data_IF_922373135559
#
_entry.id   IF_922373135559
#
_cell.length_a   1.000
_cell.length_b   1.000
_cell.length_c   1.000
_cell.angle_alpha   90.00
_cell.angle_beta   90.00
_cell.angle_gamma   90.00
#
_symmetry.space_group_name_H-M   'P 1'
#
loop_
_entity.id
_entity.type
_entity.pdbx_description
1 polymer ?
#
# COMPACT_ATOMS: atom_id res chain seq x y z
N UNK A 1 -5.89 20.53 31.81
CA UNK A 1 -4.32 20.26 31.67
C UNK A 1 -4.48 19.05 30.93
N UNK A 2 -4.43 18.30 30.01
CA UNK A 2 -4.46 16.85 29.67
C UNK A 2 -3.51 16.41 28.92
N UNK A 3 -2.24 16.05 30.13
CA UNK A 3 -0.88 15.94 29.34
C UNK A 3 -0.55 14.47 27.91
N UNK A 4 -0.92 14.91 27.06
CA UNK A 4 -0.85 13.66 26.01
C UNK A 4 0.82 13.24 26.03
N UNK A 5 1.11 13.13 26.82
CA UNK A 5 3.08 12.54 26.84
C UNK A 5 2.72 11.25 26.02
N UNK A 6 2.84 10.92 24.57
CA UNK A 6 3.43 10.48 23.65
C UNK A 6 3.20 8.64 23.56
N UNK A 7 1.88 8.32 23.21
CA UNK A 7 2.09 7.23 22.73
C UNK A 7 1.92 7.51 21.12
N UNK A 8 4.03 7.48 20.60
CA UNK A 8 4.29 7.67 19.13
C UNK A 8 4.14 6.27 18.65
N UNK A 9 2.56 6.52 18.27
CA UNK A 9 2.18 4.82 17.69
C UNK A 9 2.72 4.60 15.81
N UNK A 10 3.44 3.45 15.79
CA UNK A 10 3.75 3.15 14.77
C UNK A 10 2.53 3.07 13.76
N UNK A 11 1.47 3.54 14.21
CA UNK A 11 0.45 3.60 12.96
C UNK A 11 0.13 5.39 11.81
N UNK A 12 1.21 5.86 12.74
CA UNK A 12 1.27 7.19 11.22
C UNK A 12 1.67 6.91 10.10
N UNK A 13 2.70 5.87 9.88
CA UNK A 13 2.84 5.71 8.66
C UNK A 13 1.38 5.24 7.90
N UNK A 14 0.38 4.38 8.17
CA UNK A 14 -0.75 3.54 7.79
C UNK A 14 -1.65 4.94 7.74
N UNK A 15 -1.37 6.05 7.92
CA UNK A 15 -2.99 7.28 7.18
C UNK A 15 -2.67 8.13 6.05
N UNK A 16 -1.07 8.51 5.70
CA UNK A 16 -1.22 9.28 4.67
C UNK A 16 -1.04 8.46 3.09
N UNK A 17 -1.92 9.09 2.00
CA UNK A 17 -1.49 8.03 1.42
C UNK A 17 0.16 8.64 0.52
N UNK A 18 0.44 7.58 -0.31
CA UNK A 18 1.65 7.32 -1.17
C UNK A 18 1.86 7.15 -2.45
N UNK A 19 1.90 7.35 -3.19
CA UNK A 19 1.98 7.23 -4.61
C UNK A 19 3.17 5.92 -4.48
N UNK A 20 2.28 4.62 -5.61
CA UNK A 20 2.57 3.31 -5.79
C UNK A 20 2.67 3.17 -7.31
N UNK A 21 3.47 2.20 -7.29
CA UNK A 21 3.28 1.76 -8.74
C UNK A 21 2.99 0.27 -8.80
N UNK A 22 2.26 -0.54 -9.69
CA UNK A 22 1.97 -1.81 -8.89
C UNK A 22 2.38 -2.31 -10.69
N UNK A 23 3.18 -3.41 -10.61
CA UNK A 23 3.50 -4.12 -11.64
C UNK A 23 2.73 -5.22 -12.01
N UNK A 24 2.80 -6.07 -12.87
CA UNK A 24 2.09 -7.26 -13.00
C UNK A 24 3.19 -7.87 -14.49
N UNK A 25 3.67 -8.95 -13.39
CA UNK A 25 4.76 -9.43 -14.43
C UNK A 25 5.89 -8.88 -14.72
N UNK A 26 6.42 -7.75 -13.72
CA UNK A 26 7.60 -6.91 -13.81
C UNK A 26 7.12 -5.65 -14.57
N UNK A 27 5.81 -5.25 -15.41
CA UNK A 27 5.81 -4.44 -16.42
C UNK A 27 4.88 -3.36 -15.33
N UNK A 28 4.87 -2.00 -15.69
CA UNK A 28 3.85 -1.42 -14.80
C UNK A 28 2.46 -1.07 -15.20
N UNK A 29 1.85 -1.45 -14.51
CA UNK A 29 0.55 -1.95 -15.19
C UNK A 29 -0.78 -0.40 -14.57
N UNK A 30 -0.70 -0.32 -13.00
CA UNK A 30 -1.53 1.09 -12.61
C UNK A 30 -0.71 2.11 -11.53
N UNK A 31 -1.17 3.11 -11.30
CA UNK A 31 -0.48 4.01 -10.56
C UNK A 31 -1.48 4.49 -9.41
N UNK A 32 -1.42 4.20 -8.04
CA UNK A 32 -2.14 3.80 -6.76
C UNK A 32 -1.76 5.50 -5.94
N UNK A 33 -2.53 6.11 -5.98
CA UNK A 33 -2.28 6.82 -4.77
C UNK A 33 -3.51 6.66 -3.18
N UNK A 34 -2.77 6.13 -2.47
CA UNK A 34 -3.38 5.01 -1.70
C UNK A 34 -2.33 4.94 0.10
N UNK A 35 -2.94 4.58 0.96
CA UNK A 35 -2.30 4.21 1.78
C UNK A 35 -1.44 3.06 2.22
N UNK A 36 -0.56 2.65 2.63
CA UNK A 36 0.30 1.41 2.69
C UNK A 36 -0.70 0.05 2.62
N UNK A 37 -1.50 0.04 3.30
CA UNK A 37 -2.81 -0.96 4.10
C UNK A 37 -3.55 -0.85 2.66
N UNK A 38 -4.13 0.27 2.51
CA UNK A 38 -4.92 -0.20 0.89
C UNK A 38 -4.02 -0.58 -0.01
N UNK A 39 -2.89 0.33 -0.64
CA UNK A 39 -2.29 -0.65 -1.46
C UNK A 39 -2.29 -2.17 -1.26
N UNK A 40 -1.82 -2.66 -0.02
CA UNK A 40 -1.06 -3.99 -0.16
C UNK A 40 -2.66 -4.70 -0.43
N UNK A 41 -4.18 -4.35 0.06
CA UNK A 41 -5.04 -5.12 0.21
C UNK A 41 -5.40 -5.14 -1.59
N UNK A 42 -5.32 -3.66 -1.96
CA UNK A 42 -5.62 -4.15 -3.23
C UNK A 42 -5.03 -5.21 -4.66
N UNK A 43 -3.52 -4.94 -3.92
CA UNK A 43 -2.24 -5.80 -4.55
C UNK A 43 -2.56 -7.36 -4.36
N UNK A 44 -3.20 -7.26 -2.91
CA UNK A 44 -3.53 -9.17 -2.70
C UNK A 44 -5.10 -9.21 -3.45
N UNK A 45 -5.78 -8.47 -3.76
CA UNK A 45 -6.97 -8.30 -4.63
C UNK A 45 -6.62 -8.92 -6.01
N UNK A 46 -5.32 -8.54 -6.45
CA UNK A 46 -5.67 -8.35 -7.70
C UNK A 46 -4.46 -10.33 -8.13
N UNK A 47 -3.94 -10.11 -7.06
CA UNK A 47 -3.22 -11.76 -6.73
C UNK A 47 -4.10 -12.41 -6.91
N UNK A 48 -4.93 -12.47 -5.84
CA UNK A 48 -6.24 -13.47 -5.96
C UNK A 48 -6.91 -13.63 -7.29
N UNK A 49 -7.47 -12.62 -7.93
CA UNK A 49 -8.14 -12.78 -9.23
C UNK A 49 -7.00 -13.28 -10.51
N UNK A 50 -5.94 -13.19 -10.67
CA UNK A 50 -5.56 -13.78 -11.52
C UNK A 50 -4.30 -14.27 -10.98
N UNK A 51 -3.82 -15.02 -10.43
CA UNK A 51 -2.78 -15.93 -9.46
C UNK A 51 -2.11 -16.43 -10.58
N UNK A 52 -2.04 -16.76 -11.73
CA UNK A 52 -1.05 -16.72 -12.71
C UNK A 52 -0.21 -15.89 -13.23
N UNK A 53 -0.78 -14.75 -12.63
CA UNK A 53 0.19 -13.13 -13.17
C UNK A 53 1.28 -12.83 -11.46
N UNK A 54 2.08 -12.37 -11.73
CA UNK A 54 2.84 -11.97 -10.61
C UNK A 54 2.56 -10.53 -10.69
N UNK A 55 2.10 -10.19 -9.22
CA UNK A 55 1.87 -9.10 -8.62
C UNK A 55 2.87 -8.34 -7.64
N UNK A 56 3.27 -7.26 -7.97
CA UNK A 56 4.00 -6.18 -6.85
C UNK A 56 3.80 -4.86 -7.14
N UNK A 57 4.12 -4.16 -6.36
CA UNK A 57 3.86 -2.52 -6.03
C UNK A 57 5.25 -2.25 -4.83
N UNK A 58 5.63 -0.79 -5.36
CA UNK A 58 6.64 -0.46 -4.50
C UNK A 58 6.24 1.23 -5.17
N UNK A 59 6.70 1.54 -3.89
CA UNK A 59 6.73 3.51 -3.47
C UNK A 59 7.43 4.00 -4.55
N UNK A 60 7.12 4.95 -5.45
CA UNK A 60 7.35 5.98 -6.00
C UNK A 60 7.82 7.18 -4.95
#
# INVERSE_FOLDING_TARGET
>A
MFDQSRGFRDDAVETCPVEYVVRKDGKPFAFLNATPALATRTVTGFALATPEADWTFERI
#
